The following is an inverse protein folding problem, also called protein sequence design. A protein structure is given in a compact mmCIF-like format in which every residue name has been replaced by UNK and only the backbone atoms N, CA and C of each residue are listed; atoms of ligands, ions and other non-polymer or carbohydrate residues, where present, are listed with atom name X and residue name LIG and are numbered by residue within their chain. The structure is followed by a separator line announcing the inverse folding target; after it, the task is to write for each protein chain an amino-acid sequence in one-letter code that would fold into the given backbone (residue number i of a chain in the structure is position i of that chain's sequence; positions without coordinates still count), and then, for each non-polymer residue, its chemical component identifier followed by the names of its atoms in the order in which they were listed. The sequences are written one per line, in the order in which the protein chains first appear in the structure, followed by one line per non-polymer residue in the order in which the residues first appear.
data_IF_332147255192
#
_entry.id   IF_332147255192
#
_cell.length_a   1.000
_cell.length_b   1.000
_cell.length_c   1.000
_cell.angle_alpha   90.00
_cell.angle_beta   90.00
_cell.angle_gamma   90.00
#
_symmetry.space_group_name_H-M   'P 1'
#
loop_
_entity.id
_entity.type
_entity.pdbx_description
1 polymer ?
#
# COMPACT_ATOMS: atom_id res chain seq x y z
N UNK A 1 13.85 -8.35 14.66
CA UNK A 1 14.07 -6.92 14.88
C UNK A 1 13.64 -6.18 13.96
N UNK A 2 12.13 -5.61 14.08
CA UNK A 2 11.81 -4.74 13.24
C UNK A 2 12.52 -3.35 13.29
N UNK A 3 12.49 -2.61 12.38
CA UNK A 3 13.27 -1.47 12.54
C UNK A 3 12.18 -0.46 12.69
N UNK A 4 12.90 0.25 13.41
CA UNK A 4 12.35 1.46 13.61
C UNK A 4 12.13 2.19 12.18
N UNK A 5 11.09 3.03 12.10
CA UNK A 5 10.59 3.57 10.72
C UNK A 5 9.91 2.64 9.68
N UNK A 6 9.14 2.77 9.29
CA UNK A 6 8.63 2.89 8.09
C UNK A 6 7.70 1.63 7.20
N UNK A 7 9.20 0.94 7.34
CA UNK A 7 9.27 -0.76 6.68
C UNK A 7 8.42 -1.23 7.44
N UNK A 8 7.73 -2.35 6.13
CA UNK A 8 7.06 -3.13 6.72
C UNK A 8 7.65 -4.29 7.18
N UNK A 9 7.19 -5.07 8.63
CA UNK A 9 7.80 -6.16 9.13
C UNK A 9 8.20 -6.83 7.95
N UNK A 10 9.73 -8.07 7.94
CA UNK A 10 9.80 -8.82 7.13
C UNK A 10 9.60 -9.79 7.55
N UNK A 11 8.43 -10.63 7.51
CA UNK A 11 7.49 -11.47 7.56
C UNK A 11 8.39 -12.24 7.39
N UNK A 12 8.65 -12.77 6.19
CA UNK A 12 9.56 -13.74 5.62
C UNK A 12 10.77 -14.09 6.58
N UNK A 13 11.59 -13.19 6.67
CA UNK A 13 12.61 -13.51 7.57
C UNK A 13 12.40 -13.78 9.05
N UNK A 14 11.27 -12.81 9.79
CA UNK A 14 10.83 -13.87 11.00
C UNK A 14 10.39 -15.15 11.01
N UNK A 15 9.69 -15.19 10.11
CA UNK A 15 9.13 -16.66 9.92
C UNK A 15 10.13 -17.91 9.86
N UNK A 16 11.18 -17.53 9.08
CA UNK A 16 12.61 -18.48 8.88
C UNK A 16 13.27 -18.03 9.96
N UNK A 17 13.82 -17.51 10.72
CA UNK A 17 15.04 -16.99 11.46
C UNK A 17 14.45 -16.66 13.24
N UNK A 18 13.13 -16.21 13.15
CA UNK A 18 13.31 -15.55 14.52
C UNK A 18 12.62 -17.07 15.39
N UNK A 19 13.18 -17.22 16.62
CA UNK A 19 12.35 -18.25 17.30
C UNK A 19 12.37 -17.56 18.94
N UNK A 20 11.14 -17.78 19.70
CA UNK A 20 11.22 -17.30 20.85
C UNK A 20 11.96 -17.11 22.15
N UNK A 21 12.56 -19.04 22.19
CA UNK A 21 13.77 -19.40 23.26
C UNK A 21 15.04 -18.32 22.28
N UNK A 22 14.96 -17.26 21.51
CA UNK A 22 16.99 -17.11 21.81
C UNK A 22 16.39 -15.13 21.70
N UNK A 23 17.01 -15.07 22.19
CA UNK A 23 17.05 -13.52 23.27
C UNK A 23 17.78 -12.52 22.72
N UNK A 24 18.13 -11.32 22.56
CA UNK A 24 18.97 -10.08 21.90
C UNK A 24 20.18 -10.52 22.82
N UNK A 25 21.81 -10.29 21.60
CA UNK A 25 22.97 -10.94 22.09
C UNK A 25 22.82 -12.87 21.92
N UNK A 26 21.79 -13.03 21.56
CA UNK A 26 22.13 -14.45 21.11
C UNK A 26 22.00 -15.66 22.66
N UNK A 27 21.66 -15.13 23.46
CA UNK A 27 21.23 -15.51 24.90
C UNK A 27 19.89 -16.48 24.39
N UNK A 28 20.43 -18.04 24.76
CA UNK A 28 19.11 -18.99 24.49
C UNK A 28 18.93 -19.71 25.59
N UNK A 29 17.39 -20.27 25.19
CA UNK A 29 16.57 -21.31 26.63
C UNK A 29 16.35 -22.27 25.72
N UNK A 30 16.04 -23.48 26.58
CA UNK A 30 15.67 -24.30 25.71
C UNK A 30 13.85 -24.21 25.42
N UNK A 31 14.23 -24.86 24.25
CA UNK A 31 12.63 -25.21 23.49
C UNK A 31 11.60 -25.99 24.68
N UNK A 32 10.63 -24.73 24.83
CA UNK A 32 9.37 -25.28 25.70
C UNK A 32 9.85 -24.94 27.27
N UNK A 33 10.69 -24.07 27.52
CA UNK A 33 11.07 -23.54 28.75
C UNK A 33 10.38 -22.92 29.18
N UNK A 34 9.50 -23.42 30.23
CA UNK A 34 8.42 -22.79 30.96
C UNK A 34 8.65 -21.53 31.82
N UNK A 35 9.34 -20.84 31.72
CA UNK A 35 9.94 -19.66 31.77
C UNK A 35 10.03 -18.72 31.11
N UNK A 36 9.80 -19.01 29.79
CA UNK A 36 9.16 -18.22 28.47
C UNK A 36 7.88 -18.52 28.22
N UNK A 37 6.84 -17.22 28.80
CA UNK A 37 5.95 -17.24 28.87
C UNK A 37 5.62 -17.06 26.93
N UNK A 38 5.81 -16.60 26.68
CA UNK A 38 5.87 -16.21 25.06
C UNK A 38 6.45 -14.82 24.95
N UNK A 39 6.07 -14.33 23.57
CA UNK A 39 6.51 -12.67 23.64
C UNK A 39 5.75 -11.77 22.98
N UNK A 40 6.31 -10.39 23.12
CA UNK A 40 5.52 -9.19 22.67
C UNK A 40 5.84 -8.96 21.02
N UNK A 41 4.69 -7.93 20.64
CA UNK A 41 4.77 -7.36 19.45
C UNK A 41 4.50 -5.39 20.11
N UNK A 42 5.24 -4.74 19.47
CA UNK A 42 4.94 -3.53 19.80
C UNK A 42 4.71 -2.63 18.53
N UNK A 43 3.34 -1.72 18.24
CA UNK A 43 3.38 -0.91 17.49
C UNK A 43 3.82 0.32 18.13
N UNK A 44 4.90 1.04 17.44
CA UNK A 44 4.87 2.47 18.36
C UNK A 44 4.49 3.39 16.92
N UNK A 45 3.80 4.77 17.77
CA UNK A 45 3.22 5.71 16.75
C UNK A 45 4.17 7.07 17.42
N UNK A 46 4.86 7.06 17.83
CA UNK A 46 5.44 8.44 18.05
C UNK A 46 6.34 8.80 16.90
N UNK A 47 6.74 8.06 15.71
CA UNK A 47 7.39 8.30 14.46
C UNK A 47 6.79 8.12 13.15
N UNK A 48 5.18 8.52 13.20
CA UNK A 48 4.05 8.29 11.80
C UNK A 48 4.17 9.64 11.80
N UNK A 49 4.32 9.62 10.41
CA UNK A 49 4.24 11.15 9.71
C UNK A 49 2.81 10.82 9.26
N UNK A 50 2.46 12.26 8.52
CA UNK A 50 1.26 12.75 8.36
C UNK A 50 1.03 11.27 7.24
N UNK A 51 -0.38 11.02 6.83
CA UNK A 51 -0.33 10.31 6.33
C UNK A 51 -0.35 8.24 6.41
N UNK A 52 -0.27 8.08 7.85
CA UNK A 52 0.15 6.90 7.99
C UNK A 52 -1.69 6.88 8.90
N UNK A 53 -2.90 6.06 7.82
CA UNK A 53 -4.32 5.63 8.77
C UNK A 53 -4.33 4.75 9.46
N UNK A 54 -4.91 4.96 10.39
CA UNK A 54 -5.15 3.30 11.18
C UNK A 54 -5.32 2.12 10.57
N UNK A 55 -5.51 2.36 9.19
CA UNK A 55 -5.57 1.17 7.92
C UNK A 55 -4.25 -0.01 8.01
N UNK A 56 -3.77 1.49 7.66
CA UNK A 56 -1.79 0.82 7.92
C UNK A 56 -1.10 0.11 9.07
N UNK A 57 -1.96 1.16 10.29
CA UNK A 57 -1.47 0.59 11.31
C UNK A 57 -1.86 -0.68 11.84
N UNK A 58 -3.23 -1.28 11.21
CA UNK A 58 -3.91 -1.86 11.76
C UNK A 58 -3.08 -3.47 10.98
N UNK A 59 -3.67 -3.36 9.60
CA UNK A 59 -2.40 -3.94 8.76
C UNK A 59 -1.09 -4.49 9.32
N UNK A 60 -0.43 -3.50 9.51
CA UNK A 60 0.90 -3.79 9.71
C UNK A 60 1.25 -4.62 11.69
N UNK A 61 0.58 -4.54 12.67
CA UNK A 61 0.09 -4.59 13.26
C UNK A 61 -0.59 -6.12 13.80
N UNK A 62 -1.50 -6.54 12.52
CA UNK A 62 -1.93 -7.94 12.35
C UNK A 62 -1.03 -9.23 11.89
N UNK A 63 -0.58 -8.59 11.19
CA UNK A 63 0.66 -9.68 10.54
C UNK A 63 1.79 -9.97 11.49
N UNK A 64 2.21 -8.96 12.12
CA UNK A 64 3.18 -9.10 13.18
C UNK A 64 2.58 -9.84 14.49
N UNK A 65 1.61 -9.61 14.86
CA UNK A 65 0.58 -10.38 16.05
C UNK A 65 0.57 -11.73 15.48
N UNK A 66 0.26 -12.30 14.31
CA UNK A 66 -0.18 -13.68 13.78
C UNK A 66 1.44 -13.90 13.44
N UNK A 67 2.25 -13.54 13.19
CA UNK A 67 3.68 -14.06 12.67
C UNK A 67 4.07 -14.75 14.90
N UNK A 68 4.33 -13.65 15.60
CA UNK A 68 3.92 -13.61 17.04
C UNK A 68 3.53 -15.24 17.46
N UNK A 69 1.85 -14.91 17.03
CA UNK A 69 1.45 -16.18 17.57
C UNK A 69 1.84 -17.47 16.94
N UNK A 70 1.83 -17.60 15.96
CA UNK A 70 2.79 -18.75 15.29
C UNK A 70 3.54 -19.43 15.63
N UNK A 71 4.64 -18.51 16.18
CA UNK A 71 5.87 -18.70 16.85
C UNK A 71 5.85 -19.14 18.19
N UNK A 72 5.06 -18.42 19.21
CA UNK A 72 5.21 -18.89 20.39
C UNK A 72 4.00 -19.92 20.88
N UNK A 73 2.80 -20.12 19.73
CA UNK A 73 2.11 -21.36 20.35
C UNK A 73 2.49 -22.70 19.83
N UNK A 74 3.60 -23.04 19.62
CA UNK A 74 4.42 -23.83 19.11
C UNK A 74 3.92 -24.83 18.04
N UNK A 75 2.82 -24.41 16.98
CA UNK A 75 2.58 -25.17 16.09
C UNK A 75 3.20 -25.03 14.62
N UNK A 76 4.42 -25.45 15.05
CA UNK A 76 4.84 -25.23 13.39
C UNK A 76 4.49 -26.63 12.44
N UNK A 77 3.31 -26.77 12.46
CA UNK A 77 2.66 -27.01 11.19
C UNK A 77 2.91 -26.58 10.27
N UNK A 78 3.44 -25.43 9.64
CA UNK A 78 3.40 -24.55 8.72
C UNK A 78 5.21 -24.53 8.30
N UNK A 79 4.93 -25.21 7.39
CA UNK A 79 6.93 -25.48 7.49
C UNK A 79 7.29 -24.48 6.32
N UNK A 80 6.46 -23.69 5.46
CA UNK A 80 6.77 -22.65 4.22
C UNK A 80 5.88 -21.28 4.64
N UNK A 81 7.05 -20.51 4.26
CA UNK A 81 6.09 -19.14 4.40
C UNK A 81 5.03 -18.47 3.87
N UNK A 82 5.09 -19.76 2.42
CA UNK A 82 4.03 -19.46 1.51
C UNK A 82 2.46 -20.02 1.84
N UNK A 83 2.54 -21.46 2.69
CA UNK A 83 1.60 -21.95 3.23
C UNK A 83 1.17 -21.08 4.72
N UNK A 84 1.94 -20.61 5.38
CA UNK A 84 1.52 -19.63 6.13
C UNK A 84 0.77 -17.97 5.66
N UNK A 85 1.11 -17.86 4.73
CA UNK A 85 0.64 -17.06 4.20
C UNK A 85 -0.77 -16.89 3.47
N UNK A 86 -1.15 -18.20 2.69
CA UNK A 86 -2.18 -18.83 2.47
C UNK A 86 -3.05 -19.41 3.85
N UNK A 87 -2.84 -19.42 5.14
CA UNK A 87 -3.61 -19.85 6.08
C UNK A 87 -3.77 -18.49 6.49
N UNK A 88 -2.86 -17.49 6.90
CA UNK A 88 -3.20 -16.35 7.23
C UNK A 88 -4.55 -15.45 6.43
N UNK A 89 -4.22 -15.49 5.12
CA UNK A 89 -5.01 -14.58 4.32
C UNK A 89 -6.71 -15.29 4.40
N UNK A 90 -6.43 -16.70 4.74
CA UNK A 90 -7.85 -17.49 5.07
C UNK A 90 -8.77 -17.04 6.17
N UNK A 91 -7.50 -16.75 7.52
CA UNK A 91 -8.13 -16.67 9.25
C UNK A 91 -8.01 -15.24 9.16
N UNK A 92 -7.78 -14.04 8.22
CA UNK A 92 -7.95 -13.02 8.57
C UNK A 92 -8.49 -11.95 9.18
N UNK A 93 -10.14 -12.31 8.91
CA UNK A 93 -11.00 -11.89 9.49
C UNK A 93 -11.59 -12.74 10.66
N UNK A 94 -10.87 -12.89 11.80
CA UNK A 94 -12.13 -13.30 13.06
C UNK A 94 -13.22 -12.48 13.38
N UNK A 95 -14.46 -13.35 13.86
CA UNK A 95 -15.58 -12.71 14.47
C UNK A 95 -15.44 -11.35 14.67
N UNK A 96 -16.13 -10.09 14.42
CA UNK A 96 -16.31 -8.98 14.84
C UNK A 96 -14.87 -8.43 15.16
N UNK A 97 -13.32 -8.71 13.81
CA UNK A 97 -12.36 -7.82 14.19
C UNK A 97 -12.15 -7.54 12.75
N UNK A 98 -12.96 -7.49 11.88
CA UNK A 98 -12.99 -6.84 10.49
C UNK A 98 -13.34 -5.53 10.91
N UNK A 99 -12.37 -4.59 10.82
CA UNK A 99 -11.75 -3.30 10.56
C UNK A 99 -11.83 -3.31 8.51
N UNK A 100 -12.91 -3.28 8.21
CA UNK A 100 -13.21 -3.21 6.49
C UNK A 100 -12.30 -1.66 6.61
N UNK A 101 -11.26 -2.01 5.72
CA UNK A 101 -10.71 -0.73 4.80
C UNK A 101 -11.19 -0.80 3.45
N UNK A 102 -11.82 -1.51 3.02
CA UNK A 102 -12.25 -1.98 2.06
C UNK A 102 -13.10 -0.36 0.98
N UNK A 103 -12.58 -0.19 0.08
CA UNK A 103 -13.39 1.24 -0.30
C UNK A 103 -14.21 0.41 -1.23
N UNK A 104 -15.82 0.96 -0.77
CA UNK A 104 -16.88 0.38 -1.59
C UNK A 104 -17.29 0.41 -2.69
N UNK A 105 -17.38 -0.70 -3.06
CA UNK A 105 -17.53 -0.61 -4.49
C UNK A 105 -18.29 -1.85 -5.17
N UNK A 106 -18.79 -1.47 -6.52
CA UNK A 106 -20.23 -2.27 -6.92
C UNK A 106 -19.58 -3.55 -7.43
N UNK A 107 -17.99 -3.30 -7.68
CA UNK A 107 -16.96 -4.48 -8.28
C UNK A 107 -15.64 -4.41 -8.35
N UNK A 108 -14.82 -5.39 -8.80
CA UNK A 108 -13.21 -5.20 -8.51
C UNK A 108 -12.81 -4.27 -9.27
N UNK A 109 -13.33 -3.37 -9.70
CA UNK A 109 -12.66 -1.71 -10.32
C UNK A 109 -13.58 -0.93 -9.55
N UNK A 110 -12.77 -0.19 -8.49
CA UNK A 110 -13.17 0.61 -7.74
C UNK A 110 -12.85 2.41 -8.40
N UNK A 111 -12.27 2.46 -8.83
CA UNK A 111 -11.85 3.47 -10.42
C UNK A 111 -11.52 3.55 -11.20
N UNK A 112 -12.50 3.86 -12.36
CA UNK A 112 -11.91 4.25 -14.16
C UNK A 112 -11.48 5.30 -14.25
N UNK A 113 -10.75 5.73 -14.58
CA UNK A 113 -10.82 7.16 -15.29
C UNK A 113 -10.65 6.85 -16.73
N UNK A 114 -11.23 7.38 -17.81
CA UNK A 114 -11.10 7.52 -19.14
C UNK A 114 -11.00 8.67 -19.55
N UNK A 115 -10.05 9.53 -20.08
CA UNK A 115 -9.91 11.04 -20.61
C UNK A 115 -11.07 11.75 -21.78
N UNK A 116 -12.13 10.26 -22.35
CA UNK A 116 -12.58 10.74 -23.00
C UNK A 116 -13.93 11.18 -22.23
N UNK A 117 -14.20 11.12 -21.11
CA UNK A 117 -15.07 11.67 -20.32
C UNK A 117 -15.10 12.36 -19.31
N UNK A 118 -14.64 13.59 -19.78
CA UNK A 118 -14.05 14.65 -18.98
C UNK A 118 -15.58 15.59 -19.27
N UNK A 119 -15.92 16.41 -18.33
CA UNK A 119 -16.99 17.15 -18.66
C UNK A 119 -16.10 18.60 -19.60
N UNK A 120 -17.47 19.11 -19.73
CA UNK A 120 -17.50 19.91 -21.13
C UNK A 120 -16.63 20.88 -20.56
N UNK A 121 -16.41 21.52 -19.67
CA UNK A 121 -15.64 22.59 -19.04
C UNK A 121 -13.51 21.51 -18.72
N UNK A 122 -14.03 20.59 -18.84
CA UNK A 122 -13.04 19.72 -18.19
C UNK A 122 -12.72 19.86 -16.50
N UNK A 123 -13.02 20.48 -15.88
CA UNK A 123 -12.80 20.21 -14.35
C UNK A 123 -13.25 19.08 -13.60
N UNK A 124 -13.81 17.91 -14.27
CA UNK A 124 -14.66 16.72 -13.66
C UNK A 124 -14.17 16.25 -14.88
N UNK A 125 -13.86 14.97 -14.19
CA UNK A 125 -13.69 13.38 -14.93
C UNK A 125 -14.72 12.45 -14.27
N UNK A 126 -15.42 12.14 -15.28
CA UNK A 126 -15.98 10.97 -14.40
C UNK A 126 -15.67 9.70 -14.61
N UNK A 127 -16.16 8.97 -13.41
CA UNK A 127 -15.99 7.38 -12.80
C UNK A 127 -16.68 6.79 -13.91
N UNK A 128 -15.92 5.31 -14.45
CA UNK A 128 -16.57 4.47 -15.46
C UNK A 128 -16.67 3.65 -14.79
N UNK A 129 -16.07 3.15 -13.46
CA UNK A 129 -16.50 1.85 -12.88
C UNK A 129 -17.67 1.56 -12.20
N UNK A 130 -18.62 2.55 -11.87
CA UNK A 130 -19.98 2.51 -11.57
C UNK A 130 -20.04 2.98 -10.03
N UNK A 131 -19.10 3.14 -9.55
CA UNK A 131 -18.84 3.71 -8.12
C UNK A 131 -19.18 5.39 -8.03
N UNK A 132 -19.08 6.27 -9.00
CA UNK A 132 -19.13 7.31 -8.77
C UNK A 132 -18.69 8.21 -7.96
N UNK A 133 -17.34 7.93 -8.22
CA UNK A 133 -16.22 8.87 -7.57
C UNK A 133 -15.48 9.60 -8.68
N UNK A 134 -16.33 10.58 -8.68
CA UNK A 134 -15.55 11.06 -9.49
C UNK A 134 -14.43 12.34 -9.28
N UNK A 135 -13.65 12.62 -10.56
CA UNK A 135 -12.68 13.19 -9.93
C UNK A 135 -12.73 14.74 -10.31
N UNK A 136 -11.55 15.53 -9.52
CA UNK A 136 -11.82 16.81 -9.35
C UNK A 136 -10.56 17.01 -10.48
N UNK A 137 -10.51 17.70 -11.30
CA UNK A 137 -8.91 18.12 -12.50
C UNK A 137 -9.38 19.74 -11.95
N UNK A 138 -8.18 19.83 -12.12
CA UNK A 138 -7.25 21.50 -12.39
C UNK A 138 -6.46 21.34 -13.53
N UNK A 139 -6.39 22.03 -13.98
CA UNK A 139 -5.02 22.24 -14.98
C UNK A 139 -5.75 21.53 -16.13
N UNK A 140 -4.66 21.27 -17.23
CA UNK A 140 -4.36 20.14 -18.33
C UNK A 140 -5.40 20.82 -19.37
N UNK A 141 -4.61 20.19 -20.33
CA UNK A 141 -5.78 20.25 -21.87
C UNK A 141 -6.17 18.66 -22.51
N UNK A 142 -7.28 18.40 -22.63
CA UNK A 142 -7.95 17.54 -23.47
C UNK A 142 -6.73 17.11 -24.88
N UNK A 143 -6.36 16.73 -25.57
CA UNK A 143 -5.92 15.95 -27.02
C UNK A 143 -6.38 14.84 -26.86
N UNK A 144 -5.98 14.91 -27.94
CA UNK A 144 -6.50 13.14 -28.93
C UNK A 144 -4.78 12.69 -29.37
N UNK A 145 -4.59 11.77 -29.70
CA UNK A 145 -3.41 11.02 -30.48
C UNK A 145 -3.96 9.91 -30.99
N UNK A 146 -3.79 9.19 -31.90
CA UNK A 146 -4.18 8.03 -32.86
C UNK A 146 -5.18 7.71 -32.35
N UNK A 147 -6.40 8.00 -32.12
CA UNK A 147 -7.99 8.02 -31.74
C UNK A 147 -7.90 8.06 -30.52
N UNK A 148 -6.87 8.44 -29.49
CA UNK A 148 -6.85 7.72 -27.75
C UNK A 148 -7.48 9.45 -27.20
N UNK A 149 -8.35 9.74 -26.52
CA UNK A 149 -8.36 10.68 -25.70
C UNK A 149 -7.16 10.95 -24.36
N UNK A 150 -6.69 11.66 -24.27
CA UNK A 150 -5.40 11.89 -22.81
C UNK A 150 -5.87 13.06 -22.61
N UNK A 151 -5.42 13.44 -21.29
CA UNK A 151 -5.34 14.54 -20.83
C UNK A 151 -4.00 15.20 -20.72
N UNK A 152 -3.41 16.18 -21.47
CA UNK A 152 -2.22 16.70 -21.58
C UNK A 152 -1.54 17.65 -19.92
N UNK A 153 -0.62 16.66 -19.37
CA UNK A 153 0.00 17.91 -18.01
C UNK A 153 1.21 18.78 -18.23
N UNK A 154 1.27 20.10 -17.37
CA UNK A 154 2.25 20.89 -17.75
C UNK A 154 2.61 20.92 -16.55
N UNK A 155 2.55 20.16 -15.38
CA UNK A 155 3.09 20.04 -14.62
C UNK A 155 2.43 21.12 -13.31
N UNK A 156 1.93 21.60 -13.34
CA UNK A 156 0.47 21.97 -12.61
C UNK A 156 -1.15 21.72 -12.23
N UNK A 157 -1.11 20.86 -13.35
CA UNK A 157 -2.21 19.72 -12.96
C UNK A 157 -1.90 18.51 -12.54
N UNK A 158 -3.49 19.09 -11.76
CA UNK A 158 -4.01 17.66 -10.84
C UNK A 158 -4.95 17.14 -10.92
N UNK A 159 -4.95 15.84 -10.84
CA UNK A 159 -6.70 15.09 -10.44
C UNK A 159 -6.79 14.78 -9.18
N UNK A 160 -7.29 15.42 -8.28
CA UNK A 160 -8.17 14.59 -7.11
C UNK A 160 -9.16 13.60 -7.42
N UNK A 161 -8.76 12.44 -6.46
CA UNK A 161 -9.78 11.33 -6.44
C UNK A 161 -10.72 12.16 -5.45
N UNK A 162 -11.85 11.20 -4.84
CA UNK A 162 -12.54 11.59 -3.93
C UNK A 162 -12.25 10.47 -2.75
N UNK A 163 -11.15 9.33 -3.42
CA UNK A 163 -11.01 8.39 -2.62
C UNK A 163 -10.24 8.94 -0.90
N UNK A 164 -10.19 8.83 0.35
CA UNK A 164 -9.48 8.45 1.31
C UNK A 164 -9.12 7.56 1.78
N UNK A 165 -8.64 6.51 1.00
CA UNK A 165 -7.87 5.06 0.69
C UNK A 165 -8.26 4.29 -0.18
N UNK A 166 -6.73 3.75 -0.66
CA UNK A 166 -7.11 2.89 -1.58
C UNK A 166 -7.39 1.06 -0.67
N UNK A 167 -7.66 0.97 0.11
CA UNK A 167 -7.43 -0.33 0.54
C UNK A 167 -6.14 -1.26 0.40
N UNK A 168 -6.30 -2.21 0.86
CA UNK A 168 -5.05 -3.34 0.63
C UNK A 168 -6.17 -5.26 0.47
N UNK A 169 -5.11 -5.59 -0.89
CA UNK A 169 -3.85 -5.30 -1.11
C UNK A 169 -5.09 -4.42 -2.72
N UNK A 170 -4.14 -3.84 -3.28
CA UNK A 170 -4.77 -3.23 -4.73
C UNK A 170 -4.30 -3.02 -5.59
N UNK A 171 -4.19 -2.91 -6.70
CA UNK A 171 -3.64 -2.55 -8.34
C UNK A 171 -3.65 -1.61 -8.84
N UNK A 172 -2.70 -0.31 -9.29
CA UNK A 172 -3.06 0.68 -10.17
C UNK A 172 -2.69 0.80 -11.29
N UNK A 173 -3.33 1.02 -12.29
CA UNK A 173 -2.77 1.14 -13.73
C UNK A 173 -2.99 2.57 -14.10
N UNK A 174 -2.11 3.04 -15.19
CA UNK A 174 -2.52 3.87 -15.88
C UNK A 174 -1.04 4.30 -17.07
N UNK A 175 -1.88 4.85 -18.38
CA UNK A 175 -0.91 5.19 -19.31
C UNK A 175 -0.14 6.20 -19.58
N UNK A 176 1.09 6.67 -19.02
CA UNK A 176 1.59 8.01 -19.34
C UNK A 176 2.43 7.78 -20.64
N UNK A 177 2.27 8.75 -21.71
CA UNK A 177 3.13 9.30 -22.84
C UNK A 177 4.18 10.69 -22.25
N UNK A 178 5.60 10.44 -22.72
CA UNK A 178 6.53 11.04 -22.81
C UNK A 178 6.63 11.72 -23.83
N UNK A 179 6.66 12.89 -24.06
CA UNK A 179 7.03 13.49 -25.38
C UNK A 179 8.24 13.73 -25.80
N UNK A 180 9.33 14.08 -24.53
CA UNK A 180 10.45 13.83 -24.57
C UNK A 180 11.08 15.44 -24.48
N UNK A 181 10.18 16.45 -24.00
CA UNK A 181 10.67 17.64 -23.73
C UNK A 181 9.98 17.80 -22.43
N UNK A 182 9.74 17.39 -21.39
CA UNK A 182 10.37 17.00 -20.01
C UNK A 182 11.77 17.27 -19.66
N UNK A 183 11.91 18.57 -19.33
CA UNK A 183 12.94 19.32 -18.62
C UNK A 183 13.40 18.53 -17.13
N UNK A 184 13.84 17.24 -17.35
CA UNK A 184 13.91 16.33 -16.07
C UNK A 184 15.30 16.96 -14.87
N UNK A 185 14.82 18.20 -14.57
CA UNK A 185 15.46 18.63 -13.42
C UNK A 185 14.62 18.23 -12.01
N UNK A 186 13.76 17.75 -11.96
CA UNK A 186 12.59 17.74 -10.88
C UNK A 186 12.30 16.40 -11.13
N UNK A 187 11.53 15.26 -9.84
CA UNK A 187 11.10 14.67 -9.83
C UNK A 187 9.67 14.73 -9.97
N UNK A 188 8.63 14.30 -11.12
CA UNK A 188 7.43 14.87 -11.33
C UNK A 188 6.47 13.97 -10.47
N UNK A 189 5.44 13.76 -9.70
CA UNK A 189 4.90 12.67 -9.46
C UNK A 189 3.55 12.76 -10.41
N UNK A 190 3.87 11.40 -10.22
CA UNK A 190 2.88 10.61 -11.03
C UNK A 190 1.66 10.38 -10.51
N UNK A 191 1.66 9.70 -8.98
CA UNK A 191 0.42 9.55 -8.07
C UNK A 191 0.96 10.13 -6.78
N UNK A 192 0.19 10.66 -5.72
CA UNK A 192 0.54 10.80 -4.56
C UNK A 192 -0.40 10.94 -3.42
N UNK A 193 -0.55 10.07 -2.41
CA UNK A 193 -1.48 10.25 -1.56
C UNK A 193 -0.78 10.29 -0.65
N UNK A 194 -1.12 10.68 1.08
CA UNK A 194 -0.64 11.02 1.98
C UNK A 194 0.84 10.13 2.84
N UNK A 195 0.50 8.81 2.08
CA UNK A 195 1.59 7.26 2.47
C UNK A 195 2.64 7.39 1.68
N UNK A 196 2.86 8.26 0.31
CA UNK A 196 3.24 7.93 -0.44
C UNK A 196 3.36 8.83 -2.10
N UNK A 197 4.74 8.27 -2.59
CA UNK A 197 4.07 9.01 -4.03
C UNK A 197 4.99 8.12 -4.64
N UNK A 198 4.26 8.06 -6.40
CA UNK A 198 4.98 7.28 -7.30
C UNK A 198 5.59 8.44 -8.38
N UNK A 199 6.72 8.53 -8.44
CA UNK A 199 7.20 9.73 -9.61
C UNK A 199 8.34 9.37 -10.17
N UNK A 200 8.07 9.62 -11.42
CA UNK A 200 9.01 9.79 -12.53
C UNK A 200 10.18 10.31 -12.04
N UNK A 201 11.34 9.47 -11.93
CA UNK A 201 12.75 9.94 -11.66
C UNK A 201 13.87 10.35 -12.47
N UNK A 202 14.29 11.47 -12.98
CA UNK A 202 15.48 11.45 -13.66
C UNK A 202 14.81 11.21 -15.08
N UNK A 203 16.28 11.38 -16.26
CA UNK A 203 16.20 11.72 -17.90
C UNK A 203 15.79 10.31 -18.12
N UNK A 204 15.71 9.13 -17.62
CA UNK A 204 15.62 7.94 -18.41
C UNK A 204 14.77 7.66 -17.91
N UNK A 205 13.28 8.45 -17.54
CA UNK A 205 12.29 7.65 -16.97
C UNK A 205 11.89 6.49 -15.99
N UNK A 206 13.24 6.39 -15.12
CA UNK A 206 12.96 5.37 -13.99
C UNK A 206 11.86 5.71 -13.28
N UNK A 207 10.73 4.45 -13.20
CA UNK A 207 9.92 4.83 -12.09
C UNK A 207 10.32 4.25 -10.37
N UNK A 208 10.15 5.66 -9.46
CA UNK A 208 10.62 5.47 -7.63
C UNK A 208 9.16 5.43 -7.17
N UNK A 209 8.87 4.63 -6.29
CA UNK A 209 8.31 4.66 -5.55
C UNK A 209 8.75 5.06 -3.87
N UNK A 210 8.21 6.31 -3.60
CA UNK A 210 8.50 6.81 -2.06
C UNK A 210 7.47 6.64 -1.40
N UNK A 211 8.10 6.27 0.30
CA UNK A 211 6.87 5.99 0.78
C UNK A 211 7.53 7.28 2.00
N UNK A 212 6.63 8.49 2.80
CA UNK A 212 7.16 9.65 3.48
C UNK A 212 6.92 8.99 4.83
#
# INVERSE_FOLDING_TARGET
PGRYHKDMIQENNLFYNWDPSVFSGGVKTDKGDPQVLGAKTALWGDENREGITEADLNERYLRAVAMVSQKTWGSNKETSFVNYEQTFDALREGPGTAISYDVESVSDVVLDYDFANLSADGEIIYDTSGNAYNGQVSGGEKAEKDGETYLKFDGNTVIRTPLTTLGYPYTMSFDVYLDGTEKNTKESSLFSGYDGRLQLAGINGSLSLNRD
#
